data_IF_907981234126
#
_entry.id   IF_907981234126
#
_cell.length_a   1.000
_cell.length_b   1.000
_cell.length_c   1.000
_cell.angle_alpha   90.00
_cell.angle_beta   90.00
_cell.angle_gamma   90.00
#
_symmetry.space_group_name_H-M   'P 1'
#
loop_
_entity.id
_entity.type
_entity.pdbx_description
1 polymer ?
#
# COMPACT_ATOMS: atom_id res chain seq x y z
N UNK A 1 -62.18 43.50 -60.58
CA UNK A 1 -61.65 42.30 -61.86
C UNK A 1 -60.18 41.98 -61.49
N UNK A 2 -60.31 40.65 -61.23
CA UNK A 2 -58.79 40.14 -61.42
C UNK A 2 -58.19 40.04 -59.48
N UNK A 3 -59.04 38.73 -58.87
CA UNK A 3 -57.66 37.82 -58.02
C UNK A 3 -56.53 37.59 -58.44
N UNK A 4 -55.27 37.90 -57.55
CA UNK A 4 -54.38 36.28 -57.45
C UNK A 4 -53.04 36.90 -57.05
N UNK A 5 -52.61 36.30 -55.96
CA UNK A 5 -52.27 35.06 -55.06
C UNK A 5 -51.11 35.35 -53.76
N UNK A 6 -51.13 34.78 -53.17
CA UNK A 6 -50.08 33.93 -52.72
C UNK A 6 -48.62 35.31 -51.65
N UNK A 7 -48.39 34.87 -50.43
CA UNK A 7 -47.56 33.65 -50.00
C UNK A 7 -47.61 33.88 -48.38
N UNK A 8 -48.52 32.84 -47.67
CA UNK A 8 -48.28 33.21 -46.38
C UNK A 8 -46.82 32.31 -45.87
N UNK A 9 -46.28 32.76 -45.07
CA UNK A 9 -44.93 32.18 -45.01
C UNK A 9 -45.06 31.90 -43.58
N UNK A 10 -45.26 30.85 -43.48
CA UNK A 10 -45.27 30.02 -42.18
C UNK A 10 -43.67 29.39 -41.87
N UNK A 11 -43.17 30.67 -40.80
CA UNK A 11 -42.05 30.55 -40.50
C UNK A 11 -42.38 29.58 -39.22
N UNK A 12 -41.70 27.82 -39.72
CA UNK A 12 -41.58 26.48 -39.02
C UNK A 12 -40.07 27.23 -38.18
N UNK A 13 -40.32 27.89 -36.71
CA UNK A 13 -38.92 27.81 -35.88
C UNK A 13 -38.81 26.09 -35.97
N UNK A 14 -38.04 25.66 -36.55
CA UNK A 14 -37.17 24.62 -36.06
C UNK A 14 -36.60 24.57 -34.86
N UNK A 15 -37.24 24.27 -33.68
CA UNK A 15 -36.58 24.04 -32.22
C UNK A 15 -35.63 23.03 -32.56
N UNK A 16 -34.20 23.63 -32.77
CA UNK A 16 -32.95 22.67 -32.98
C UNK A 16 -32.81 21.87 -31.63
N UNK A 17 -33.33 20.71 -31.48
CA UNK A 17 -32.65 20.40 -30.00
C UNK A 17 -31.28 20.40 -29.88
N UNK A 18 -30.40 21.33 -29.07
CA UNK A 18 -29.33 21.82 -28.41
C UNK A 18 -29.02 19.89 -28.07
N UNK A 19 -28.41 18.87 -28.78
CA UNK A 19 -27.78 18.12 -28.17
C UNK A 19 -26.54 18.46 -27.03
N UNK A 20 -26.93 18.44 -25.74
CA UNK A 20 -26.59 18.95 -24.87
C UNK A 20 -25.05 17.50 -24.98
N UNK A 21 -24.37 18.31 -25.80
CA UNK A 21 -23.04 17.21 -25.17
C UNK A 21 -23.22 16.54 -23.62
N UNK A 22 -23.55 15.40 -23.43
CA UNK A 22 -23.12 15.48 -22.10
C UNK A 22 -21.90 15.05 -22.43
N UNK A 23 -21.06 15.87 -21.59
CA UNK A 23 -19.66 15.54 -21.03
C UNK A 23 -19.82 14.46 -20.48
N UNK A 24 -19.24 13.51 -20.64
CA UNK A 24 -18.89 12.38 -19.39
C UNK A 24 -18.33 13.01 -18.75
N UNK A 25 -18.86 14.11 -17.56
CA UNK A 25 -18.20 13.73 -15.99
C UNK A 25 -18.59 13.08 -15.88
N UNK A 26 -17.44 12.16 -15.69
CA UNK A 26 -17.03 10.74 -14.19
C UNK A 26 -17.93 12.23 -13.36
N UNK A 27 -18.98 11.42 -12.37
CA UNK A 27 -19.83 12.07 -11.35
C UNK A 27 -19.04 11.69 -9.97
N UNK A 28 -17.27 11.93 -10.08
CA UNK A 28 -16.75 11.98 -8.84
C UNK A 28 -17.22 13.03 -7.84
N UNK A 29 -18.05 13.12 -6.63
CA UNK A 29 -18.40 14.01 -5.96
C UNK A 29 -16.99 14.79 -5.73
N UNK A 30 -17.79 15.88 -4.88
CA UNK A 30 -16.54 17.08 -4.46
C UNK A 30 -15.46 16.50 -3.33
N UNK A 31 -16.41 16.34 -2.92
CA UNK A 31 -15.25 15.24 -1.51
C UNK A 31 -14.20 14.45 -2.03
N UNK A 32 -14.98 13.70 -2.88
CA UNK A 32 -13.51 12.65 -3.78
C UNK A 32 -12.09 13.29 -4.30
N UNK A 33 -12.48 14.40 -5.10
CA UNK A 33 -11.78 15.38 -5.74
C UNK A 33 -10.94 16.01 -4.59
N UNK A 34 -11.71 16.52 -3.31
CA UNK A 34 -10.26 17.04 -2.29
C UNK A 34 -9.74 15.79 -1.55
N UNK A 35 -10.14 14.63 -1.60
CA UNK A 35 -9.45 13.35 -1.12
C UNK A 35 -8.48 13.12 -2.36
N UNK A 36 -8.48 12.63 -3.48
CA UNK A 36 -7.75 12.37 -4.41
C UNK A 36 -6.70 13.60 -5.00
N UNK A 37 -7.18 14.80 -4.11
CA UNK A 37 -6.16 15.79 -4.36
C UNK A 37 -5.10 16.09 -2.91
N UNK A 38 -5.91 16.19 -1.97
CA UNK A 38 -4.88 15.52 -0.62
C UNK A 38 -3.98 14.26 -0.57
N UNK A 39 -4.47 13.48 -1.26
CA UNK A 39 -3.34 12.29 -1.57
C UNK A 39 -2.32 12.61 -2.83
N UNK A 40 -2.65 13.31 -3.43
CA UNK A 40 -1.58 13.51 -4.51
C UNK A 40 0.09 13.23 -4.22
N UNK A 41 0.62 12.29 -4.58
CA UNK A 41 1.91 11.87 -4.05
C UNK A 41 1.82 11.29 -2.66
N UNK A 42 1.09 11.21 -2.25
CA UNK A 42 1.51 10.23 -1.37
C UNK A 42 1.53 8.30 -1.64
N UNK A 43 1.24 8.13 -2.49
CA UNK A 43 1.48 6.66 -3.10
C UNK A 43 2.78 6.48 -4.20
N UNK A 44 3.91 5.69 -4.25
CA UNK A 44 5.00 5.49 -4.93
C UNK A 44 4.60 4.31 -5.23
N UNK A 45 5.15 4.04 -6.63
CA UNK A 45 5.69 2.38 -7.19
C UNK A 45 6.96 2.25 -6.57
N UNK A 46 7.28 1.12 -5.98
CA UNK A 46 8.80 0.96 -5.43
C UNK A 46 9.45 -0.46 -6.17
N UNK A 47 10.33 0.09 -7.16
CA UNK A 47 10.86 -1.10 -7.86
C UNK A 47 12.07 -1.73 -6.82
N UNK A 48 11.69 -3.04 -6.69
CA UNK A 48 12.82 -3.98 -5.68
C UNK A 48 13.42 -4.64 -6.19
N UNK A 49 15.43 -4.30 -7.16
CA UNK A 49 15.75 -5.42 -7.71
C UNK A 49 16.87 -6.12 -6.94
N UNK A 50 16.42 -7.39 -7.26
CA UNK A 50 17.59 -8.29 -6.64
C UNK A 50 18.12 -9.08 -7.30
N UNK A 51 19.56 -9.74 -7.09
CA UNK A 51 20.43 -10.56 -7.96
C UNK A 51 20.84 -11.75 -7.02
N UNK A 52 21.53 -13.12 -7.77
CA UNK A 52 21.57 -14.30 -7.04
C UNK A 52 22.97 -14.69 -6.68
N UNK A 53 23.75 -14.55 -5.71
CA UNK A 53 24.42 -14.83 -5.00
C UNK A 53 25.28 -16.40 -5.27
N UNK A 54 25.83 -16.77 -5.71
CA UNK A 54 26.49 -18.13 -5.45
C UNK A 54 27.21 -18.56 -3.61
N UNK A 55 26.55 -18.99 -3.50
CA UNK A 55 27.31 -18.97 -1.81
C UNK A 55 28.82 -19.99 -1.49
N UNK A 56 29.10 -20.28 -2.52
CA UNK A 56 30.06 -20.97 -2.84
C UNK A 56 31.62 -20.54 -3.55
N UNK A 57 31.48 -19.34 -4.57
CA UNK A 57 32.14 -18.64 -5.16
C UNK A 57 31.87 -17.27 -4.93
N UNK A 58 31.14 -16.94 -4.43
CA UNK A 58 30.45 -15.26 -4.24
C UNK A 58 30.53 -14.78 -5.39
N UNK A 59 30.32 -15.41 -6.71
CA UNK A 59 29.69 -14.76 -7.92
C UNK A 59 28.63 -14.47 -7.71
N UNK A 60 27.91 -13.24 -8.50
CA UNK A 60 26.76 -12.71 -8.88
C UNK A 60 26.04 -12.61 -10.12
N UNK A 61 24.83 -13.17 -10.29
CA UNK A 61 24.47 -13.63 -11.38
C UNK A 61 23.12 -13.24 -11.77
N UNK A 62 22.79 -12.39 -12.81
CA UNK A 62 21.47 -11.79 -13.05
C UNK A 62 20.79 -12.85 -14.34
N UNK A 63 19.62 -12.33 -14.67
CA UNK A 63 18.70 -13.26 -15.71
C UNK A 63 18.67 -12.30 -17.27
N UNK A 64 18.81 -13.06 -17.99
CA UNK A 64 18.53 -12.35 -19.57
C UNK A 64 19.62 -11.69 -19.65
N UNK A 65 21.19 -11.76 -19.42
CA UNK A 65 21.93 -10.60 -19.87
C UNK A 65 21.88 -9.55 -18.88
N UNK A 66 21.34 -9.28 -18.34
CA UNK A 66 20.75 -7.91 -16.80
C UNK A 66 22.10 -8.21 -16.20
N UNK A 67 22.24 -7.52 -15.38
CA UNK A 67 23.29 -7.15 -14.01
C UNK A 67 22.35 -7.44 -13.14
N UNK A 68 20.40 -7.48 -12.86
CA UNK A 68 19.96 -8.05 -11.79
C UNK A 68 19.34 -9.29 -12.45
N UNK A 69 18.69 -10.19 -11.50
CA UNK A 69 17.66 -11.48 -11.50
C UNK A 69 16.22 -10.84 -11.84
N UNK A 70 15.70 -10.20 -11.30
CA UNK A 70 14.43 -9.53 -11.69
C UNK A 70 13.89 -8.51 -10.76
N UNK A 71 13.06 -7.43 -11.21
CA UNK A 71 12.72 -6.00 -10.62
C UNK A 71 11.49 -6.30 -10.25
N UNK A 72 10.99 -6.43 -9.04
CA UNK A 72 9.88 -6.02 -8.46
C UNK A 72 9.12 -4.90 -7.89
N UNK A 73 7.63 -4.77 -8.57
CA UNK A 73 7.00 -3.08 -8.12
C UNK A 73 6.40 -3.25 -7.21
N UNK A 74 5.97 -2.84 -6.32
CA UNK A 74 5.22 -2.75 -4.73
C UNK A 74 4.63 -1.13 -4.83
N UNK A 75 3.22 -0.98 -4.25
CA UNK A 75 2.83 -0.01 -3.85
C UNK A 75 3.80 0.60 -2.57
N UNK A 76 3.96 1.65 -2.49
CA UNK A 76 4.18 2.20 -1.25
C UNK A 76 3.47 3.03 -0.93
N UNK A 77 3.59 4.25 0.69
CA UNK A 77 2.84 4.82 1.00
C UNK A 77 3.59 6.03 1.99
N UNK A 78 3.96 7.25 1.20
CA UNK A 78 5.07 7.89 2.02
C UNK A 78 4.55 8.57 3.20
N UNK A 79 5.03 8.53 4.46
CA UNK A 79 4.16 9.26 5.60
C UNK A 79 5.67 9.49 6.44
N UNK A 80 5.45 10.47 7.36
CA UNK A 80 5.92 11.24 8.23
C UNK A 80 7.38 10.48 8.83
N UNK A 81 6.97 9.30 8.69
CA UNK A 81 8.30 8.24 9.20
C UNK A 81 9.27 7.59 8.30
N UNK A 82 8.91 8.03 6.79
CA UNK A 82 9.24 7.17 6.01
C UNK A 82 8.49 6.55 4.94
N UNK A 83 9.23 5.66 4.13
CA UNK A 83 7.78 5.10 3.03
C UNK A 83 7.21 3.57 3.87
N UNK A 84 6.22 3.83 3.82
CA UNK A 84 5.59 2.21 4.28
C UNK A 84 5.40 1.49 2.71
N UNK A 85 5.96 -0.22 2.52
CA UNK A 85 5.54 -1.12 1.58
C UNK A 85 4.97 -1.91 2.25
N UNK A 86 4.32 -3.65 1.84
CA UNK A 86 4.52 -4.61 2.16
C UNK A 86 5.47 -5.09 2.90
N UNK A 87 5.76 -5.99 3.37
CA UNK A 87 6.91 -6.76 4.14
C UNK A 87 7.45 -7.72 2.55
N UNK A 88 6.80 -7.95 1.69
CA UNK A 88 7.32 -8.98 0.94
C UNK A 88 8.19 -7.54 0.09
N UNK A 89 8.56 -6.54 -0.02
CA UNK A 89 9.11 -5.55 -0.37
C UNK A 89 10.99 -5.64 -0.26
N UNK A 90 11.08 -6.00 1.10
CA UNK A 90 11.72 -6.60 1.65
C UNK A 90 12.30 -8.16 0.90
N UNK A 91 12.07 -8.70 0.63
CA UNK A 91 12.37 -10.05 0.60
C UNK A 91 11.84 -10.45 -1.19
N UNK A 92 11.45 -9.63 -1.96
CA UNK A 92 10.62 -9.68 -3.60
C UNK A 92 10.94 -11.20 -4.25
N UNK A 93 12.05 -11.83 -4.11
CA UNK A 93 12.37 -13.14 -4.32
C UNK A 93 11.45 -13.61 -3.79
N UNK A 94 10.71 -13.60 -2.90
CA UNK A 94 9.38 -14.75 -2.12
C UNK A 94 7.90 -15.07 -2.94
N UNK A 95 7.87 -13.59 -3.95
CA UNK A 95 6.95 -13.18 -4.57
C UNK A 95 7.59 -13.81 -6.37
N UNK A 96 8.42 -14.10 -6.74
CA UNK A 96 8.96 -14.41 -8.18
C UNK A 96 9.26 -16.10 -8.08
N UNK A 97 8.05 -16.35 -9.34
CA UNK A 97 8.00 -17.58 -10.09
C UNK A 97 9.12 -17.65 -9.93
N UNK A 98 10.03 -17.24 -11.08
CA UNK A 98 11.18 -17.32 -11.59
C UNK A 98 12.26 -17.86 -11.21
N UNK A 99 12.44 -17.23 -9.78
CA UNK A 99 12.90 -17.64 -8.68
C UNK A 99 13.10 -19.43 -8.17
N UNK A 100 11.89 -20.19 -7.73
CA UNK A 100 11.49 -21.03 -7.39
C UNK A 100 12.51 -22.37 -8.12
N UNK A 101 12.87 -21.99 -9.03
CA UNK A 101 14.18 -23.09 -9.58
C UNK A 101 15.72 -22.54 -9.19
N UNK A 102 15.52 -21.61 -8.55
CA UNK A 102 17.46 -21.18 -8.14
C UNK A 102 17.21 -21.04 -6.53
N UNK A 103 16.41 -21.77 -6.30
CA UNK A 103 15.65 -21.44 -4.40
C UNK A 103 16.73 -23.28 -3.99
N UNK A 104 17.60 -22.61 -3.10
CA UNK A 104 18.41 -23.30 -1.89
C UNK A 104 19.93 -23.90 -2.96
N UNK A 105 19.96 -23.06 -4.43
CA UNK A 105 21.34 -23.06 -5.24
C UNK A 105 22.17 -21.38 -4.58
N UNK A 106 21.33 -20.57 -4.89
CA UNK A 106 21.64 -19.31 -4.59
C UNK A 106 20.90 -18.30 -3.50
N UNK A 107 21.74 -17.57 -3.32
CA UNK A 107 21.35 -16.49 -2.16
C UNK A 107 20.91 -15.17 -2.57
N UNK A 108 19.42 -14.95 -3.29
CA UNK A 108 19.26 -13.70 -3.27
C UNK A 108 19.53 -12.48 -2.50
N UNK A 109 19.74 -11.42 -3.57
CA UNK A 109 20.56 -10.04 -2.63
C UNK A 109 19.66 -9.17 -3.36
N UNK A 110 19.22 -8.19 -2.37
CA UNK A 110 18.75 -6.83 -2.69
C UNK A 110 20.04 -6.05 -3.67
N UNK A 111 19.91 -5.77 -4.67
CA UNK A 111 20.73 -4.81 -5.39
C UNK A 111 20.36 -2.86 -5.57
N UNK A 112 19.04 -3.25 -5.96
CA UNK A 112 18.20 -1.89 -5.84
C UNK A 112 17.06 -1.75 -5.79
N UNK A 113 16.95 -0.49 -5.25
CA UNK A 113 15.76 -0.25 -4.41
C UNK A 113 15.49 1.43 -4.96
N UNK A 114 13.91 1.61 -5.92
CA UNK A 114 13.84 3.08 -6.69
C UNK A 114 12.36 3.21 -6.29
N UNK A 115 12.05 4.03 -6.07
CA UNK A 115 11.06 4.66 -6.03
C UNK A 115 10.46 5.72 -6.79
N UNK A 116 9.12 5.58 -7.26
CA UNK A 116 8.64 6.56 -8.67
C UNK A 116 7.25 7.27 -7.98
N UNK A 117 7.16 8.71 -7.40
CA UNK A 117 5.53 8.91 -7.00
C UNK A 117 4.22 8.56 -8.44
N UNK A 118 3.10 8.07 -8.44
CA UNK A 118 2.24 7.61 -9.13
C UNK A 118 1.19 9.13 -9.64
N UNK A 119 0.74 9.16 -10.58
CA UNK A 119 0.21 10.00 -10.98
C UNK A 119 0.85 11.39 -10.83
N UNK A 120 2.04 11.64 -10.65
CA UNK A 120 2.46 12.73 -10.62
C UNK A 120 3.79 12.48 -11.61
N UNK A 121 4.20 13.51 -11.81
CA UNK A 121 5.90 13.73 -13.12
C UNK A 121 6.90 14.40 -11.89
N UNK A 122 7.35 13.30 -11.46
CA UNK A 122 8.80 13.61 -10.36
C UNK A 122 9.65 12.63 -11.23
N UNK A 123 10.89 13.16 -10.56
CA UNK A 123 12.33 12.24 -10.82
C UNK A 123 11.81 10.94 -9.87
N UNK A 124 12.44 9.74 -10.43
CA UNK A 124 12.80 7.97 -9.90
C UNK A 124 13.80 9.10 -8.79
N UNK A 125 13.69 7.94 -7.56
CA UNK A 125 14.44 8.23 -6.36
C UNK A 125 15.40 7.00 -5.97
N UNK A 126 16.34 7.15 -5.84
CA UNK A 126 16.76 5.60 -4.88
C UNK A 126 16.86 5.60 -3.42
N UNK A 127 16.54 4.51 -3.15
CA UNK A 127 16.06 4.65 -1.84
C UNK A 127 17.30 3.47 -1.09
N UNK A 128 17.25 3.50 0.52
CA UNK A 128 17.72 2.52 1.35
C UNK A 128 17.61 0.97 0.50
N UNK A 129 18.44 -0.02 0.68
CA UNK A 129 18.46 -1.15 0.41
C UNK A 129 17.59 -2.11 1.65
N UNK A 130 17.66 -1.26 2.83
CA UNK A 130 17.73 -1.37 4.07
C UNK A 130 16.27 -1.13 4.52
N UNK A 131 15.50 -2.26 5.30
CA UNK A 131 14.27 -1.81 5.83
C UNK A 131 14.26 -2.52 6.78
N UNK A 132 12.93 -2.22 7.85
CA UNK A 132 12.67 -3.02 8.90
C UNK A 132 11.21 -3.22 8.39
N UNK A 133 10.52 -4.56 9.24
CA UNK A 133 9.45 -5.16 9.18
C UNK A 133 8.74 -4.44 10.81
N UNK A 134 7.41 -3.81 10.56
CA UNK A 134 6.77 -3.09 11.33
C UNK A 134 5.98 -4.35 12.49
N UNK A 135 5.33 -5.24 10.65
CA UNK A 135 4.71 -5.86 11.45
C UNK A 135 5.01 -7.40 10.06
N UNK A 136 3.96 -8.40 10.11
CA UNK A 136 4.77 -9.57 9.33
C UNK A 136 4.08 -9.30 7.86
N UNK A 137 3.11 -8.24 7.54
CA UNK A 137 2.54 -7.75 6.68
C UNK A 137 3.09 -6.41 6.08
N UNK A 138 3.67 -5.61 6.86
CA UNK A 138 4.02 -4.08 6.31
C UNK A 138 5.41 -4.07 7.13
N UNK A 139 6.31 -3.14 6.13
CA UNK A 139 7.89 -2.99 6.07
C UNK A 139 7.71 -1.99 6.35
N UNK A 140 8.82 -0.71 6.65
CA UNK A 140 9.14 0.56 6.92
C UNK A 140 10.62 0.72 6.07
N UNK A 141 11.03 1.42 5.07
CA UNK A 141 11.65 1.96 4.80
C UNK A 141 12.38 3.28 5.24
N UNK A 142 12.88 3.63 6.33
CA UNK A 142 13.85 4.79 6.45
C UNK A 142 14.33 5.67 6.04
N UNK A 143 13.64 6.64 4.79
CA UNK A 143 14.92 7.22 4.49
C UNK A 143 15.25 8.57 5.01
N UNK A 144 16.45 9.01 5.52
CA UNK A 144 16.89 10.04 6.58
C UNK A 144 16.55 11.51 5.77
N UNK A 145 16.39 11.47 4.01
CA UNK A 145 15.95 12.26 3.82
C UNK A 145 14.49 12.83 3.11
N UNK A 146 13.77 11.90 4.11
CA UNK A 146 12.01 11.71 3.79
C UNK A 146 11.51 12.11 5.66
N UNK A 147 12.61 12.19 6.27
CA UNK A 147 12.11 12.21 7.77
C UNK A 147 10.71 13.52 7.77
N UNK A 148 9.60 13.21 8.77
CA UNK A 148 8.97 14.53 8.69
C UNK A 148 8.28 14.72 7.30
N UNK A 149 8.76 14.27 5.91
CA UNK A 149 7.44 14.70 5.15
C UNK A 149 6.40 13.31 4.58
N UNK A 150 5.01 13.61 4.02
CA UNK A 150 3.93 12.83 3.80
C UNK A 150 3.02 12.49 5.18
N UNK A 151 1.96 11.31 4.77
CA UNK A 151 1.19 11.00 5.81
C UNK A 151 1.43 11.20 7.00
N UNK A 152 0.44 12.09 8.04
CA UNK A 152 0.67 11.92 9.56
C UNK A 152 0.09 10.53 9.88
N UNK A 153 0.35 9.94 11.07
CA UNK A 153 0.32 8.69 11.43
C UNK A 153 -0.80 8.71 12.84
N UNK A 154 -1.83 7.93 12.66
CA UNK A 154 -2.73 7.78 13.64
C UNK A 154 -2.49 6.38 14.10
N UNK A 155 -2.07 6.63 15.69
CA UNK A 155 -2.08 5.52 16.48
C UNK A 155 -2.87 5.17 17.31
N UNK A 156 -4.38 5.60 17.35
CA UNK A 156 -5.33 5.58 18.20
C UNK A 156 -5.50 4.49 17.85
N UNK A 157 -6.10 3.55 19.15
CA UNK A 157 -7.16 2.55 18.37
C UNK A 157 -8.94 2.81 18.78
N UNK A 158 -9.94 1.50 18.17
CA UNK A 158 -11.12 2.51 17.91
C UNK A 158 -12.09 2.55 17.31
N UNK A 159 -13.10 2.95 17.29
CA UNK A 159 -13.84 3.72 16.11
C UNK A 159 -13.67 4.52 15.41
N UNK A 160 -13.65 4.87 14.13
CA UNK A 160 -13.22 5.83 13.20
C UNK A 160 -13.86 5.67 11.79
N UNK A 161 -14.09 6.89 11.78
CA UNK A 161 -14.99 7.46 10.66
C UNK A 161 -14.15 8.23 9.41
N UNK A 162 -13.72 6.94 8.53
CA UNK A 162 -12.61 7.55 7.32
C UNK A 162 -12.65 7.26 5.91
N UNK A 163 -11.90 7.13 5.30
CA UNK A 163 -12.27 6.48 3.73
C UNK A 163 -10.78 5.73 3.63
N UNK A 164 -11.71 4.45 2.90
CA UNK A 164 -10.74 3.52 2.37
C UNK A 164 -10.53 4.06 0.75
N UNK A 165 -9.18 4.16 0.53
CA UNK A 165 -8.88 4.60 -0.79
C UNK A 165 -7.88 3.43 -1.27
N UNK A 166 -8.54 2.65 -2.59
CA UNK A 166 -8.35 1.78 -3.23
C UNK A 166 -7.71 2.66 -4.44
N UNK A 167 -6.44 1.63 -5.23
CA UNK A 167 -5.44 1.86 -6.01
C UNK A 167 -5.68 0.68 -6.90
N UNK A 168 -5.94 0.95 -8.30
CA UNK A 168 -6.01 -0.19 -9.20
C UNK A 168 -5.62 0.94 -10.67
N UNK A 169 -5.51 -0.53 -11.72
CA UNK A 169 -5.18 -0.21 -12.59
C UNK A 169 -5.65 -1.64 -13.92
N UNK A 170 -5.91 -1.37 -15.10
CA UNK A 170 -5.92 -2.32 -16.05
C UNK A 170 -4.15 -2.84 -16.69
N UNK A 171 -3.55 -2.54 -16.32
CA UNK A 171 -2.45 -2.77 -16.59
C UNK A 171 -1.47 -3.16 -15.32
N UNK A 172 -0.51 -4.28 -15.07
CA UNK A 172 0.37 -4.36 -14.15
C UNK A 172 1.58 -3.16 -13.90
N UNK A 173 1.57 -3.02 -12.67
CA UNK A 173 2.26 -1.84 -11.79
C UNK A 173 3.90 -1.50 -12.41
N UNK A 174 4.59 -2.86 -13.30
CA UNK A 174 5.80 -3.02 -13.88
C UNK A 174 5.59 -2.17 -15.57
N UNK A 175 4.30 -2.26 -15.90
CA UNK A 175 3.93 -1.39 -17.52
C UNK A 175 3.52 0.12 -16.84
N UNK A 176 2.90 0.59 -15.74
CA UNK A 176 2.01 1.76 -15.99
C UNK A 176 2.34 2.32 -14.42
N UNK A 177 2.27 3.66 -14.34
CA UNK A 177 2.58 4.45 -13.53
C UNK A 177 1.20 5.76 -13.40
N UNK A 178 0.58 5.53 -13.90
CA UNK A 178 -1.40 5.64 -13.76
C UNK A 178 -1.99 4.99 -13.49
N UNK A 179 -2.41 5.27 -11.76
CA UNK A 179 -3.45 4.11 -11.50
C UNK A 179 -4.63 5.20 -10.99
N UNK A 180 -5.98 4.37 -10.96
CA UNK A 180 -6.89 5.05 -10.64
C UNK A 180 -7.12 4.88 -8.97
N UNK A 181 -7.50 5.78 -8.18
CA UNK A 181 -8.19 6.27 -7.22
C UNK A 181 -9.70 6.15 -6.91
N UNK A 182 -9.97 4.86 -5.91
CA UNK A 182 -11.32 4.51 -5.73
C UNK A 182 -11.37 5.14 -4.17
N UNK A 183 -12.42 5.57 -3.68
CA UNK A 183 -12.98 6.41 -2.37
C UNK A 183 -13.48 5.60 -1.70
N UNK A 184 -13.65 5.30 -0.98
CA UNK A 184 -15.45 5.00 -0.13
C UNK A 184 -15.47 5.11 1.08
N UNK A 185 -16.48 6.07 1.31
CA UNK A 185 -15.92 5.89 3.32
C UNK A 185 -16.89 4.71 3.91
N UNK A 186 -15.80 4.62 4.86
CA UNK A 186 -16.04 3.19 5.55
C UNK A 186 -15.74 4.10 7.35
N UNK A 187 -16.52 3.02 8.20
CA UNK A 187 -16.38 3.20 9.39
C UNK A 187 -15.69 1.90 9.86
N UNK A 188 -14.33 1.92 10.75
CA UNK A 188 -14.19 0.92 11.15
C UNK A 188 -13.41 0.84 12.89
N UNK A 189 -13.85 -0.02 13.36
CA UNK A 189 -13.22 -0.30 14.61
C UNK A 189 -11.45 -0.65 15.02
N UNK A 190 -11.20 0.20 15.19
CA UNK A 190 -9.81 -0.02 15.00
C UNK A 190 -9.06 -1.32 16.10
N UNK A 191 -8.64 -2.12 15.79
CA UNK A 191 -8.69 -3.01 16.88
C UNK A 191 -7.40 -2.81 18.30
N UNK A 192 -7.41 -2.94 19.41
CA UNK A 192 -6.78 -2.18 20.36
C UNK A 192 -5.40 -3.09 20.81
N UNK A 193 -5.58 -3.67 19.80
CA UNK A 193 -3.81 -5.24 19.67
C UNK A 193 -3.08 -5.11 18.32
N UNK A 194 -4.03 -3.95 17.06
CA UNK A 194 -3.37 -4.05 16.39
C UNK A 194 -3.45 -4.84 15.23
N UNK A 195 -4.66 -6.15 15.60
CA UNK A 195 -4.70 -7.17 14.90
C UNK A 195 -5.09 -6.66 13.04
N UNK A 196 -4.98 -7.33 11.78
CA UNK A 196 -5.18 -7.14 10.74
C UNK A 196 -7.01 -7.81 10.63
N UNK A 197 -7.43 -6.38 10.24
CA UNK A 197 -8.76 -6.43 9.81
C UNK A 197 -8.86 -6.79 8.07
N UNK A 198 -10.13 -7.82 8.05
CA UNK A 198 -10.39 -8.35 6.42
C UNK A 198 -11.31 -7.60 6.02
N UNK A 199 -11.00 -7.10 4.92
CA UNK A 199 -11.60 -6.50 4.23
C UNK A 199 -12.23 -6.71 2.70
N UNK A 200 -13.85 -6.40 1.68
CA UNK A 200 -13.54 -6.64 0.72
C UNK A 200 -13.77 -6.31 -0.47
N UNK A 201 -12.95 -7.05 -1.67
CA UNK A 201 -12.56 -6.23 -2.54
C UNK A 201 -13.79 -5.34 -2.98
N UNK A 202 -13.23 -3.94 -3.58
CA UNK A 202 -13.83 -3.26 -4.57
C UNK A 202 -14.66 -3.61 -5.80
N UNK A 203 -16.01 -3.00 -5.73
CA UNK A 203 -16.54 -3.67 -7.08
C UNK A 203 -16.00 -2.94 -8.53
N UNK A 204 -14.73 -2.67 -8.31
CA UNK A 204 -14.33 -2.65 -9.53
C UNK A 204 -13.60 -3.83 -10.99
N UNK A 205 -13.63 -3.45 -12.14
CA UNK A 205 -13.15 -4.37 -13.10
C UNK A 205 -11.30 -4.34 -13.29
N UNK A 206 -11.12 -3.30 -12.66
CA UNK A 206 -9.60 -2.73 -12.55
C UNK A 206 -8.79 -3.67 -11.55
N UNK A 207 -7.70 -4.21 -12.19
CA UNK A 207 -6.48 -4.86 -11.09
C UNK A 207 -6.57 -3.87 -9.39
N UNK A 208 -6.41 -4.54 -8.39
CA UNK A 208 -6.10 -3.63 -7.06
C UNK A 208 -4.53 -4.22 -6.74
N UNK A 209 -3.93 -2.90 -6.75
CA UNK A 209 -2.50 -2.71 -6.31
C UNK A 209 -2.70 -3.10 -4.85
N UNK A 210 -3.32 -2.11 -4.37
CA UNK A 210 -2.88 -1.96 -2.76
C UNK A 210 -3.82 -0.67 -2.30
N UNK A 211 -3.83 0.05 -1.18
CA UNK A 211 -4.64 0.79 -0.91
C UNK A 211 -4.26 1.40 1.09
N UNK A 212 -5.36 2.03 1.25
CA UNK A 212 -4.56 2.90 2.53
C UNK A 212 -6.43 3.20 3.33
N UNK A 213 -6.28 3.49 4.41
CA UNK A 213 -7.65 3.64 5.43
C UNK A 213 -7.06 5.02 5.67
N UNK A 214 -7.41 5.56 5.52
CA UNK A 214 -7.34 7.07 6.34
C UNK A 214 -8.61 8.05 6.90
N UNK A 215 -8.27 8.78 8.05
CA UNK A 215 -8.97 9.66 8.78
C UNK A 215 -9.04 10.96 8.60
N UNK A 216 -9.64 11.32 8.75
CA UNK A 216 -9.86 13.20 8.72
C UNK A 216 -9.37 13.88 10.19
N UNK A 217 -8.71 14.88 10.19
CA UNK A 217 -8.64 15.30 11.41
C UNK A 217 -8.40 16.83 11.38
N UNK A 218 -8.98 17.42 12.11
CA UNK A 218 -9.35 18.73 12.03
C UNK A 218 -8.01 19.71 13.11
N UNK A 219 -6.77 20.02 11.90
CA UNK A 219 -6.03 21.00 12.58
C UNK A 219 -6.26 22.43 13.23
N UNK A 220 -6.92 22.58 12.63
CA UNK A 220 -7.38 24.00 12.63
C UNK A 220 -8.47 25.04 12.27
N UNK A 221 -9.42 25.82 12.94
CA UNK A 221 -10.56 25.92 11.95
C UNK A 221 -9.79 26.54 10.39
N UNK A 222 -10.88 25.59 10.11
CA UNK A 222 -10.82 25.63 8.08
C UNK A 222 -9.52 24.80 7.60
N UNK A 223 -9.03 24.01 8.45
CA UNK A 223 -8.37 23.21 7.70
C UNK A 223 -8.51 21.83 8.40
N UNK A 224 -8.54 20.93 7.17
CA UNK A 224 -8.57 19.16 7.67
C UNK A 224 -7.30 19.19 7.15
N UNK A 225 -7.16 17.91 7.83
CA UNK A 225 -5.72 16.96 7.25
C UNK A 225 -6.16 15.85 7.16
N UNK A 226 -5.04 14.55 6.88
CA UNK A 226 -6.04 13.46 6.99
C UNK A 226 -4.39 12.39 7.34
N UNK A 227 -4.97 11.57 8.05
CA UNK A 227 -4.41 10.60 8.77
C UNK A 227 -4.29 9.40 8.18
N UNK A 228 -2.76 8.53 8.09
CA UNK A 228 -3.08 7.26 7.71
C UNK A 228 -3.20 6.11 9.35
N UNK A 229 -4.04 5.45 8.72
CA UNK A 229 -4.88 4.69 10.28
C UNK A 229 -4.63 3.31 9.98
N UNK A 230 -4.15 2.68 8.11
CA UNK A 230 -4.02 1.68 8.13
C UNK A 230 -3.55 1.28 6.68
N UNK A 231 -2.95 -0.01 6.49
CA UNK A 231 -2.59 -0.03 5.09
C UNK A 231 -3.12 -1.46 4.78
N UNK A 232 -3.59 -1.05 3.30
CA UNK A 232 -4.14 -2.39 2.77
C UNK A 232 -3.55 -3.27 2.20
N UNK A 233 -2.95 -4.33 2.26
CA UNK A 233 -1.93 -5.46 2.21
C UNK A 233 -2.71 -6.86 1.82
N UNK A 234 -2.01 -7.71 0.69
CA UNK A 234 -2.29 -8.83 0.94
C UNK A 234 -1.56 -9.77 2.28
N UNK A 235 -2.95 -10.57 2.62
CA UNK A 235 -2.60 -11.04 4.03
C UNK A 235 -1.68 -12.60 2.89
N UNK A 236 -1.77 -14.10 3.59
CA UNK A 236 -1.25 -15.35 3.15
C UNK A 236 -2.31 -16.50 2.49
N UNK A 237 -3.12 -15.82 2.71
CA UNK A 237 -4.01 -16.16 1.62
C UNK A 237 -4.47 -15.47 0.21
N UNK A 238 -3.78 -14.53 0.21
CA UNK A 238 -4.12 -13.86 -0.84
C UNK A 238 -5.52 -12.99 -0.57
N UNK A 239 -5.66 -12.47 0.45
CA UNK A 239 -7.15 -11.55 0.96
C UNK A 239 -6.65 -10.36 1.47
N UNK A 240 -7.34 -9.48 1.01
CA UNK A 240 -6.82 -7.76 1.23
C UNK A 240 -7.37 -7.95 2.73
N UNK A 241 -6.53 -7.40 3.45
CA UNK A 241 -6.54 -7.15 5.07
C UNK A 241 -5.61 -5.68 5.23
N UNK A 242 -6.58 -4.99 6.06
CA UNK A 242 -6.33 -3.61 6.56
C UNK A 242 -5.12 -3.95 7.94
N UNK A 243 -3.79 -3.87 7.68
CA UNK A 243 -3.09 -3.68 8.84
C UNK A 243 -2.53 -2.80 9.25
N UNK A 244 -2.32 -2.67 10.46
CA UNK A 244 -2.34 -1.18 11.56
C UNK A 244 -1.24 -0.98 12.38
N UNK A 245 -0.20 -1.04 11.86
CA UNK A 245 1.15 -1.37 11.85
C UNK A 245 1.99 -0.39 13.16
N UNK A 246 1.12 0.54 13.70
CA UNK A 246 1.52 1.13 14.51
C UNK A 246 0.68 1.17 15.76
N UNK A 247 -0.22 0.71 15.72
CA UNK A 247 -1.44 -0.05 17.21
C UNK A 247 -0.52 -0.93 18.22
N UNK A 248 -0.03 -0.20 18.73
CA UNK A 248 0.84 -1.53 19.89
C UNK A 248 0.13 -2.40 20.73
N UNK A 249 0.19 -3.61 20.68
CA UNK A 249 0.00 -4.58 21.81
C UNK A 249 -0.01 -4.10 22.80
N UNK A 250 -1.09 -4.03 23.62
CA UNK A 250 -0.80 -4.01 25.67
C UNK A 250 0.20 -4.51 25.97
N UNK A 251 1.53 -4.26 26.27
CA UNK A 251 2.74 -5.22 26.55
C UNK A 251 2.55 -5.25 27.89
N UNK A 252 2.27 -7.18 27.45
CA UNK A 252 2.08 -7.45 29.21
C UNK A 252 3.65 -7.10 29.61
N UNK A 253 3.08 -6.84 30.93
CA UNK A 253 4.37 -6.60 32.20
C UNK A 253 4.82 -7.83 32.23
N UNK A 254 5.86 -8.66 31.66
CA UNK A 254 5.82 -9.53 32.47
C UNK A 254 6.50 -9.92 33.68
N UNK A 255 6.05 -9.63 34.63
CA UNK A 255 7.12 -9.51 35.95
C UNK A 255 7.64 -10.83 36.22
N UNK A 256 9.18 -10.45 36.39
CA UNK A 256 9.93 -11.33 36.88
C UNK A 256 9.94 -11.77 38.31
N UNK A 257 9.54 -13.10 37.90
CA UNK A 257 9.42 -13.53 39.68
C UNK A 257 11.45 -13.97 40.39
N UNK A 258 11.41 -13.16 41.39
CA UNK A 258 12.89 -13.52 41.70
C UNK A 258 12.85 -14.95 41.95
N UNK A 259 14.44 -15.49 41.80
CA UNK A 259 14.11 -16.86 41.94
C UNK A 259 14.81 -17.08 43.31
N UNK A 260 14.96 -15.90 43.97
CA UNK A 260 15.28 -15.81 45.67
C UNK A 260 14.74 -16.61 46.64
N UNK A 261 13.14 -16.50 46.16
CA UNK A 261 12.00 -16.82 46.69
C UNK A 261 11.34 -18.39 46.43
N UNK A 262 11.50 -19.28 45.66
CA UNK A 262 11.24 -20.24 44.86
C UNK A 262 11.73 -21.95 45.67
N UNK A 263 11.03 -22.17 46.83
CA UNK A 263 11.70 -23.47 47.51
C UNK A 263 12.73 -24.37 46.35
N UNK A 264 13.71 -24.62 47.01
CA UNK A 264 14.53 -25.48 46.27
C UNK A 264 13.79 -26.63 45.73
N UNK A 265 13.50 -26.73 44.53
CA UNK A 265 13.03 -27.94 44.11
C UNK A 265 14.25 -28.88 43.43
N UNK A 266 14.63 -29.81 44.40
CA UNK A 266 15.70 -30.63 44.56
C UNK A 266 16.27 -30.82 43.38
N UNK A 267 17.57 -30.62 43.28
CA UNK A 267 18.72 -31.16 42.11
C UNK A 267 17.83 -31.88 41.31
N UNK A 268 17.56 -31.51 39.72
CA UNK A 268 18.03 -32.50 38.90
C UNK A 268 19.21 -33.09 38.40
N UNK A 269 19.62 -34.32 38.61
CA UNK A 269 20.35 -34.85 38.22
C UNK A 269 20.32 -35.84 36.99
N UNK A 270 20.55 -35.12 35.84
CA UNK A 270 20.10 -36.00 34.64
C UNK A 270 21.47 -37.16 34.43
N UNK A 271 22.03 -38.25 34.72
CA UNK A 271 22.47 -38.77 34.48
C UNK A 271 22.80 -40.18 35.15
N UNK A 272 21.83 -41.03 34.70
CA UNK A 272 22.42 -42.57 35.23
C UNK A 272 21.77 -43.78 34.14
N UNK A 273 22.70 -43.68 33.22
CA UNK A 273 22.95 -44.46 32.43
C UNK A 273 22.54 -45.58 33.10
N UNK A 274 21.36 -46.38 32.64
CA UNK A 274 21.31 -47.82 32.23
C UNK A 274 22.04 -48.93 31.34
N UNK A 275 22.90 -49.74 31.66
CA UNK A 275 23.76 -50.44 31.29
C UNK A 275 22.69 -51.74 31.10
N UNK A 276 21.88 -52.72 30.20
CA UNK A 276 21.63 -53.65 30.13
C UNK A 276 22.14 -54.47 28.55
#
# INVERSE_FOLDING_TARGET
MKIRNLILSLTATVALPAAAQIFNFSLRTNNQQLIDRALAGAFVRVNQGYDLCDTLSNQHFGRGGEDFFSIIPFIGVETERGLMVPAGALTPWTADADFIEYQGQYRPLMTESKSLPLNISAPERVNPLAGRNLTELTALIADSIRENSGLGIDTVPGQKNGWLIWLSSDFPLAETDSVSLTSISKEIDVPADGSPLPISNPEISETVHGGIFITPVQTAIGHLAFTLTGIMVLDDTGSWVLDFPFIQKPKEVKTLTPISGLPDRGKFNPLKKKKK
#
